data_IF_308258461002
#
_entry.id   IF_308258461002
#
_cell.length_a   1.000
_cell.length_b   1.000
_cell.length_c   1.000
_cell.angle_alpha   90.00
_cell.angle_beta   90.00
_cell.angle_gamma   90.00
#
_symmetry.space_group_name_H-M   'P 1'
#
loop_
_entity.id
_entity.type
_entity.pdbx_description
1 polymer ?
#
# COMPACT_ATOMS: atom_id res chain seq x y z
N UNK A 1 -39.07 -0.76 -5.48
CA UNK A 1 -37.77 -1.06 -5.77
C UNK A 1 -37.61 -1.85 -6.77
N UNK A 2 -37.53 -1.97 -8.08
CA UNK A 2 -36.91 -2.78 -9.03
C UNK A 2 -35.49 -3.65 -8.86
N UNK A 3 -35.14 -4.82 -9.37
CA UNK A 3 -33.93 -5.50 -9.26
C UNK A 3 -33.09 -5.05 -10.04
N UNK A 4 -33.34 -4.27 -10.88
CA UNK A 4 -32.33 -3.11 -11.40
C UNK A 4 -31.72 -2.50 -10.75
N UNK A 5 -32.71 -0.95 -10.40
CA UNK A 5 -32.34 0.19 -9.32
C UNK A 5 -31.75 -0.92 -7.94
N UNK A 6 -31.82 -2.28 -7.02
CA UNK A 6 -31.28 -2.35 -6.58
C UNK A 6 -29.37 -2.96 -6.76
N UNK A 7 -29.44 -3.47 -8.09
CA UNK A 7 -28.61 -3.65 -9.04
C UNK A 7 -27.29 -2.68 -8.82
N UNK A 8 -28.07 -1.54 -9.62
CA UNK A 8 -27.52 -0.10 -9.94
C UNK A 8 -27.20 0.07 -8.26
N UNK A 9 -27.75 0.44 -7.38
CA UNK A 9 -27.07 1.06 -5.76
C UNK A 9 -26.36 0.43 -5.20
N UNK A 10 -26.07 -1.49 -5.41
CA UNK A 10 -24.83 -1.99 -5.57
C UNK A 10 -23.73 -1.59 -5.68
N UNK A 11 -23.77 -1.57 -7.36
CA UNK A 11 -22.71 -1.11 -8.18
C UNK A 11 -22.08 0.15 -7.64
N UNK A 12 -22.91 0.97 -7.38
CA UNK A 12 -22.48 2.22 -7.10
C UNK A 12 -22.33 2.25 -5.56
N UNK A 13 -22.08 1.77 -4.47
CA UNK A 13 -22.03 1.65 -3.51
C UNK A 13 -20.69 0.93 -3.00
N UNK A 14 -20.47 -0.04 -4.23
CA UNK A 14 -19.01 -0.34 -3.94
C UNK A 14 -18.04 0.42 -5.05
N UNK A 15 -18.37 0.71 -5.98
CA UNK A 15 -18.07 2.82 -6.63
C UNK A 15 -17.63 3.45 -5.85
N UNK A 16 -18.23 3.63 -4.90
CA UNK A 16 -18.16 4.97 -3.98
C UNK A 16 -17.28 3.88 -2.63
N UNK A 17 -17.05 2.83 -2.66
CA UNK A 17 -16.13 2.26 -1.46
C UNK A 17 -14.64 2.48 -1.61
N UNK A 18 -14.61 2.01 -3.02
CA UNK A 18 -13.50 2.43 -3.97
C UNK A 18 -12.37 3.56 -3.43
N UNK A 19 -13.12 4.59 -3.29
CA UNK A 19 -12.85 6.00 -3.27
C UNK A 19 -12.57 6.48 -1.61
N UNK A 20 -13.24 5.59 -1.16
CA UNK A 20 -13.45 5.77 0.34
C UNK A 20 -12.17 5.74 1.39
N UNK A 21 -11.07 5.41 0.59
CA UNK A 21 -9.90 5.24 1.41
C UNK A 21 -8.66 6.03 1.19
N UNK A 22 -8.86 6.88 0.03
CA UNK A 22 -8.11 7.98 -0.88
C UNK A 22 -8.69 9.00 -0.51
N UNK A 23 -9.52 9.58 -0.56
CA UNK A 23 -10.27 11.13 -0.38
C UNK A 23 -9.62 12.24 0.73
N UNK A 24 -7.90 12.10 0.04
CA UNK A 24 -7.96 13.73 0.59
C UNK A 24 -8.86 14.59 -0.07
N UNK A 25 -9.19 15.10 0.94
CA UNK A 25 -9.78 17.05 0.81
C UNK A 25 -9.17 17.74 -0.34
N UNK A 26 -9.61 17.35 -1.52
CA UNK A 26 -9.03 18.97 -2.07
C UNK A 26 -8.70 20.05 -1.22
N UNK A 27 -8.17 20.33 -0.22
CA UNK A 27 -8.22 21.43 0.40
C UNK A 27 -7.48 22.69 -0.90
N UNK A 28 -8.10 23.91 -0.33
CA UNK A 28 -8.00 24.90 -1.31
C UNK A 28 -6.08 25.71 -0.51
N UNK A 29 -5.89 25.31 -2.09
CA UNK A 29 -4.41 26.41 -1.88
C UNK A 29 -3.99 26.98 -0.67
N UNK A 30 -3.41 26.49 0.31
CA UNK A 30 -2.37 27.28 1.19
C UNK A 30 -0.75 27.14 0.86
N UNK A 31 -0.37 28.51 1.50
CA UNK A 31 1.04 28.60 1.02
C UNK A 31 1.66 27.44 1.37
N UNK A 32 2.74 27.08 0.91
CA UNK A 32 3.48 25.98 1.17
C UNK A 32 4.64 26.86 2.05
N UNK A 33 4.31 26.41 3.44
CA UNK A 33 5.41 26.46 4.83
C UNK A 33 5.90 25.20 4.61
N UNK A 34 7.66 25.31 4.18
CA UNK A 34 8.22 24.45 4.25
C UNK A 34 8.29 24.05 5.65
N UNK A 35 8.21 22.90 6.54
CA UNK A 35 7.90 21.84 8.13
C UNK A 35 7.18 21.73 8.51
N UNK A 36 5.84 22.03 8.04
CA UNK A 36 4.15 21.16 8.45
C UNK A 36 4.36 19.98 8.08
N UNK A 37 4.62 19.20 9.16
CA UNK A 37 4.33 17.50 9.32
C UNK A 37 2.88 17.50 8.79
N UNK A 38 2.29 16.53 7.82
CA UNK A 38 0.81 16.25 7.35
C UNK A 38 0.17 15.89 8.51
N UNK A 39 -1.41 16.04 8.51
CA UNK A 39 -2.28 15.63 9.44
C UNK A 39 -2.03 14.49 9.79
N UNK A 40 -2.38 13.33 9.13
CA UNK A 40 -2.27 12.16 8.77
C UNK A 40 -1.25 11.17 9.51
N UNK A 41 0.08 12.21 10.10
CA UNK A 41 1.03 11.37 10.43
C UNK A 41 0.82 11.83 11.84
N UNK A 42 0.18 10.96 12.96
CA UNK A 42 0.24 11.43 13.96
C UNK A 42 1.48 10.23 14.55
N UNK A 43 1.91 10.43 15.75
CA UNK A 43 2.09 9.81 17.06
C UNK A 43 1.09 8.46 17.61
N UNK A 44 -0.14 8.57 17.47
CA UNK A 44 -0.96 7.57 18.19
C UNK A 44 -1.89 7.37 16.93
N UNK A 45 -2.67 6.41 17.00
CA UNK A 45 -4.06 6.31 16.23
C UNK A 45 -4.73 5.79 16.69
N UNK A 46 -6.10 5.46 17.18
CA UNK A 46 -7.16 5.00 17.54
C UNK A 46 -6.81 4.63 18.87
N UNK A 47 -6.29 5.68 20.12
CA UNK A 47 -5.99 5.29 21.34
C UNK A 47 -4.84 3.93 21.28
N UNK A 48 -3.87 3.89 20.66
CA UNK A 48 -3.03 2.93 20.32
C UNK A 48 -1.79 4.31 19.83
N UNK A 49 -0.28 4.48 20.81
CA UNK A 49 0.53 5.73 20.71
C UNK A 49 1.43 4.11 20.54
N UNK A 50 2.32 5.25 19.12
CA UNK A 50 3.54 4.04 18.85
C UNK A 50 4.55 4.33 19.47
N UNK A 51 5.85 3.39 19.40
CA UNK A 51 6.72 3.46 20.14
C UNK A 51 7.68 4.09 19.59
N UNK A 52 7.47 3.65 18.33
CA UNK A 52 8.89 4.26 16.92
C UNK A 52 8.35 5.20 16.18
N UNK A 53 8.82 5.88 15.40
CA UNK A 53 8.31 6.41 14.39
C UNK A 53 8.08 5.99 13.00
N UNK A 54 6.57 6.36 12.57
CA UNK A 54 6.14 5.06 11.95
C UNK A 54 5.72 6.30 10.63
N UNK A 55 5.84 7.32 10.59
CA UNK A 55 5.71 8.09 9.58
C UNK A 55 6.09 8.07 8.18
N UNK A 56 7.38 7.60 8.41
CA UNK A 56 7.37 7.38 6.56
C UNK A 56 6.82 6.01 6.19
N UNK A 57 6.80 4.93 6.93
CA UNK A 57 5.71 4.02 6.58
C UNK A 57 4.39 4.57 6.23
N UNK A 58 3.80 5.17 6.81
CA UNK A 58 2.25 5.85 6.60
C UNK A 58 2.58 6.50 5.16
N UNK A 59 3.68 7.04 5.31
CA UNK A 59 3.58 8.17 4.03
C UNK A 59 3.53 7.18 2.41
N UNK A 60 3.88 5.99 2.78
CA UNK A 60 3.54 4.53 1.34
C UNK A 60 1.53 4.51 1.29
N UNK A 61 0.82 5.22 2.28
CA UNK A 61 -0.38 4.61 1.99
C UNK A 61 -0.85 6.25 0.88
N UNK A 62 0.13 7.07 0.85
CA UNK A 62 -0.38 7.99 -0.34
C UNK A 62 0.03 7.87 -1.43
N UNK A 63 1.10 6.92 -1.96
CA UNK A 63 1.46 6.07 -3.15
C UNK A 63 0.31 5.54 -3.09
N UNK A 64 -0.02 4.32 -2.30
CA UNK A 64 -1.30 3.51 -2.83
C UNK A 64 -2.25 4.45 -3.63
N UNK A 65 -2.61 5.76 -2.81
CA UNK A 65 -3.77 6.39 -3.27
C UNK A 65 -3.26 7.12 -4.51
N UNK A 66 -1.91 7.71 -4.91
CA UNK A 66 -1.63 8.47 -6.12
C UNK A 66 -1.50 7.05 -7.16
N UNK A 67 -1.13 5.50 -7.04
CA UNK A 67 -1.19 4.61 -7.92
C UNK A 67 -2.85 4.53 -8.12
N UNK A 68 -3.57 4.20 -7.44
CA UNK A 68 -5.20 4.05 -7.52
C UNK A 68 -5.56 5.18 -8.16
N UNK A 69 -5.35 6.00 -8.25
CA UNK A 69 -5.82 7.63 -9.22
C UNK A 69 -5.41 7.54 -10.40
N UNK A 70 -4.10 7.39 -10.30
CA UNK A 70 -3.64 7.10 -12.58
C UNK A 70 -4.27 6.02 -12.91
N UNK A 71 -4.31 4.84 -12.06
CA UNK A 71 -4.87 3.76 -12.45
C UNK A 71 -6.27 3.78 -13.17
N UNK A 72 -6.90 4.68 -12.35
CA UNK A 72 -8.37 5.21 -12.30
C UNK A 72 -8.64 6.06 -13.80
N UNK A 73 -7.05 6.56 -13.76
CA UNK A 73 -7.49 7.56 -15.60
C UNK A 73 -6.83 6.82 -16.48
N UNK A 74 -6.79 5.14 -16.37
CA UNK A 74 -5.84 4.36 -17.02
C UNK A 74 -4.31 5.00 -17.66
N UNK A 75 -3.54 5.70 -16.50
CA UNK A 75 -2.31 6.22 -16.36
C UNK A 75 -1.24 5.31 -15.79
N UNK A 76 -0.84 4.02 -16.52
CA UNK A 76 -0.25 2.90 -15.85
C UNK A 76 0.77 2.93 -15.92
N UNK A 77 1.67 3.75 -16.74
CA UNK A 77 3.25 4.64 -16.82
C UNK A 77 3.39 5.45 -15.34
N UNK A 78 2.19 6.66 -14.86
CA UNK A 78 2.36 6.93 -13.61
C UNK A 78 2.05 5.74 -12.11
N UNK A 79 1.23 4.51 -12.71
CA UNK A 79 0.73 3.98 -11.63
C UNK A 79 2.34 3.02 -11.48
N UNK A 80 2.67 2.64 -12.42
CA UNK A 80 4.09 1.99 -12.34
C UNK A 80 5.02 2.55 -11.78
N UNK A 81 5.60 3.56 -12.28
CA UNK A 81 6.37 4.50 -11.53
C UNK A 81 6.32 4.77 -10.46
N UNK A 82 5.14 5.33 -9.95
CA UNK A 82 5.11 5.20 -8.13
C UNK A 82 5.30 3.65 -7.25
N UNK A 83 4.26 2.49 -8.36
CA UNK A 83 4.95 1.21 -7.43
C UNK A 83 6.06 1.13 -7.10
N UNK A 84 7.07 1.30 -8.12
CA UNK A 84 8.34 0.79 -7.98
C UNK A 84 9.41 1.51 -7.58
N UNK A 85 9.01 2.93 -7.32
CA UNK A 85 10.05 3.82 -7.38
C UNK A 85 9.60 4.55 -5.54
N UNK A 86 8.32 4.95 -5.65
CA UNK A 86 7.73 4.93 -4.23
C UNK A 86 7.80 6.85 -4.95
N UNK A 87 6.84 7.56 -4.09
CA UNK A 87 6.83 9.29 -4.36
C UNK A 87 7.05 9.79 -3.20
N UNK A 88 6.16 9.39 -1.90
CA UNK A 88 5.87 10.13 -0.83
C UNK A 88 6.71 9.33 0.49
N UNK A 89 7.30 8.48 0.40
CA UNK A 89 8.17 8.02 1.60
C UNK A 89 9.49 8.13 1.15
N UNK A 90 10.30 9.19 1.41
CA UNK A 90 11.61 9.21 1.69
C UNK A 90 12.43 9.04 2.34
N UNK A 91 13.43 8.78 2.57
CA UNK A 91 14.21 8.00 3.63
C UNK A 91 15.37 9.09 3.79
N UNK A 92 16.27 8.68 4.66
CA UNK A 92 17.24 10.07 4.69
C UNK A 92 18.11 10.16 3.60
N UNK A 93 18.81 8.98 3.20
CA UNK A 93 19.26 8.41 1.92
C UNK A 93 19.20 9.60 0.38
N UNK A 94 17.71 9.67 0.66
CA UNK A 94 17.05 10.59 -0.89
C UNK A 94 16.30 9.55 -1.37
N UNK A 95 16.70 7.59 -0.96
CA UNK A 95 16.14 7.29 -1.62
C UNK A 95 14.69 6.80 -0.83
N UNK A 96 13.40 6.24 -2.03
CA UNK A 96 12.29 5.78 -1.59
C UNK A 96 12.09 5.08 -0.46
N UNK A 97 11.18 4.30 0.29
CA UNK A 97 10.33 3.21 0.19
C UNK A 97 9.07 3.34 -0.33
N UNK A 98 9.21 1.61 -1.00
CA UNK A 98 8.21 1.45 -2.03
C UNK A 98 7.48 0.25 -1.85
N UNK A 99 6.26 0.39 -2.30
CA UNK A 99 5.16 -1.10 -2.39
C UNK A 99 5.48 -2.05 -3.10
N UNK A 100 6.44 -1.88 -4.19
CA UNK A 100 7.28 -2.73 -4.96
C UNK A 100 8.07 -3.76 -3.84
N UNK A 101 8.93 -2.78 -3.11
CA UNK A 101 9.45 -3.27 -1.98
C UNK A 101 9.33 -4.24 -0.84
N UNK A 102 8.03 -4.13 -0.61
CA UNK A 102 7.22 -4.36 0.02
C UNK A 102 6.57 -6.06 -0.40
N UNK A 103 6.39 -6.02 -1.73
CA UNK A 103 5.84 -7.33 -2.48
C UNK A 103 7.16 -7.36 -2.90
N UNK A 104 8.52 -7.71 -2.53
CA UNK A 104 9.38 -8.07 -3.01
C UNK A 104 9.48 -9.23 -1.84
N UNK A 105 10.15 -10.78 -2.46
CA UNK A 105 10.33 -12.00 -1.54
C UNK A 105 11.61 -12.06 -0.62
N UNK A 106 12.57 -11.50 -1.66
CA UNK A 106 13.91 -11.93 -1.23
C UNK A 106 14.11 -11.46 0.57
N UNK A 107 14.47 -11.97 1.34
CA UNK A 107 14.71 -11.36 2.61
C UNK A 107 13.51 -11.26 3.79
N UNK A 108 12.14 -11.60 2.79
CA UNK A 108 10.83 -11.11 3.61
C UNK A 108 9.90 -13.01 4.04
N UNK A 109 9.97 -13.61 2.79
CA UNK A 109 9.31 -15.01 3.16
C UNK A 109 8.71 -15.11 3.35
N UNK A 110 7.40 -14.23 2.63
CA UNK A 110 6.44 -14.36 2.45
C UNK A 110 5.90 -15.75 2.02
N UNK A 111 4.55 -15.87 3.14
CA UNK A 111 3.96 -17.59 2.36
C UNK A 111 3.09 -17.68 1.49
N UNK A 112 2.83 -16.77 0.66
CA UNK A 112 2.55 -16.41 -0.98
C UNK A 112 3.39 -17.27 -1.64
N UNK A 113 4.40 -17.29 -1.53
CA UNK A 113 5.61 -17.36 -2.79
C UNK A 113 6.11 -19.15 -2.22
N UNK A 114 6.01 -19.21 -1.46
CA UNK A 114 6.06 -20.54 -0.51
C UNK A 114 4.80 -21.69 -1.19
N UNK A 115 3.77 -21.18 -1.43
CA UNK A 115 2.57 -21.84 -1.78
C UNK A 115 2.70 -21.57 -3.08
N UNK A 116 3.52 -21.08 -4.20
CA UNK A 116 3.50 -20.64 -5.41
C UNK A 116 4.48 -21.23 -5.65
N UNK A 117 5.42 -22.21 -5.13
CA UNK A 117 6.90 -22.08 -5.05
C UNK A 117 7.37 -21.41 -6.27
N UNK A 118 7.16 -19.91 -6.38
CA UNK A 118 8.18 -18.59 -6.75
C UNK A 118 8.00 -17.39 -5.36
N UNK A 119 9.83 -16.97 -6.29
CA UNK A 119 10.40 -16.42 -5.01
C UNK A 119 9.56 -14.97 -5.76
N UNK A 120 9.07 -13.54 -4.90
CA UNK A 120 8.48 -12.42 -5.74
C UNK A 120 6.74 -12.60 -6.10
N UNK A 121 6.27 -14.05 -5.97
CA UNK A 121 5.33 -13.99 -6.21
C UNK A 121 4.26 -13.15 -6.17
N UNK A 122 4.10 -12.14 -5.28
CA UNK A 122 3.17 -11.38 -4.81
C UNK A 122 2.96 -9.99 -5.93
N UNK A 123 5.21 -9.47 -5.67
CA UNK A 123 5.32 -8.54 -6.88
C UNK A 123 5.12 -9.05 -8.08
N UNK A 124 5.28 -9.90 -8.65
CA UNK A 124 4.73 -10.38 -9.99
C UNK A 124 3.40 -10.51 -10.60
N UNK A 125 2.73 -10.39 -9.73
CA UNK A 125 1.11 -10.47 -9.51
C UNK A 125 0.57 -9.08 -9.70
N UNK A 126 1.29 -8.52 -8.79
CA UNK A 126 0.69 -7.07 -9.34
C UNK A 126 1.15 -6.40 -10.24
N UNK A 127 2.39 -6.89 -10.86
CA UNK A 127 3.04 -6.14 -12.28
C UNK A 127 2.41 -7.21 -13.17
N UNK A 128 1.64 -7.48 -12.82
CA UNK A 128 0.67 -8.52 -14.16
C UNK A 128 -0.55 -7.67 -14.75
N UNK A 129 -1.31 -6.99 -13.38
CA UNK A 129 -2.04 -6.25 -13.16
C UNK A 129 -1.52 -4.33 -13.63
N UNK A 130 0.11 -4.38 -13.81
CA UNK A 130 0.33 -3.37 -14.01
C UNK A 130 0.63 -2.79 -15.00
N UNK A 131 0.72 -4.46 -16.19
CA UNK A 131 1.40 -4.45 -17.25
C UNK A 131 0.08 -4.88 -18.13
N UNK A 132 -0.33 -5.07 -17.54
CA UNK A 132 -1.78 -5.61 -18.63
C UNK A 132 -1.32 -7.05 -19.23
N UNK A 133 -1.23 -7.73 -18.40
CA UNK A 133 -0.47 -9.06 -18.76
C UNK A 133 -1.07 -10.61 -17.92
N UNK A 134 -0.66 -11.36 -18.33
CA UNK A 134 -1.04 -12.51 -17.40
C UNK A 134 -2.94 -12.34 -16.92
N UNK A 135 -3.49 -12.96 -16.09
CA UNK A 135 -4.84 -12.89 -15.76
C UNK A 135 -5.14 -11.61 -16.18
N UNK A 136 -4.65 -10.81 -16.50
CA UNK A 136 -5.04 -9.30 -16.73
C UNK A 136 -5.15 -9.15 -18.55
N UNK A 137 -4.55 -9.90 -19.26
CA UNK A 137 -4.58 -9.48 -20.79
C UNK A 137 -5.80 -9.42 -20.99
N UNK A 138 -6.18 -8.51 -21.91
CA UNK A 138 -7.32 -8.43 -22.95
C UNK A 138 -8.72 -8.53 -21.93
N UNK A 139 -8.47 -7.55 -20.61
CA UNK A 139 -9.42 -7.46 -19.53
C UNK A 139 -9.70 -6.13 -19.84
N UNK A 140 -10.76 -5.56 -19.58
CA UNK A 140 -11.11 -4.10 -19.48
C UNK A 140 -10.45 -3.14 -18.19
N UNK A 141 -10.75 -1.88 -19.01
CA UNK A 141 -9.47 -0.95 -17.91
C UNK A 141 -9.90 -0.80 -16.28
N UNK A 142 -11.32 -1.28 -16.28
CA UNK A 142 -11.67 -1.68 -15.36
C UNK A 142 -11.32 -2.17 -14.47
N UNK A 143 -11.09 -3.78 -14.73
CA UNK A 143 -11.12 -5.09 -14.66
C UNK A 143 -9.07 -4.92 -13.77
N UNK A 144 -8.53 -4.29 -14.66
CA UNK A 144 -7.36 -4.08 -14.39
C UNK A 144 -6.94 -3.16 -13.70
N UNK A 145 -7.70 -1.62 -13.14
CA UNK A 145 -7.36 -0.49 -11.89
C UNK A 145 -7.98 -1.73 -11.30
N UNK A 146 -9.17 -2.38 -10.61
CA UNK A 146 -9.30 -3.22 -9.32
C UNK A 146 -8.15 -3.94 -9.45
N UNK A 147 -7.68 -4.91 -9.97
CA UNK A 147 -6.13 -5.67 -9.85
C UNK A 147 -5.20 -4.58 -9.31
N UNK A 148 -4.81 -3.73 -10.02
CA UNK A 148 -3.50 -3.26 -9.06
C UNK A 148 -4.38 -2.44 -7.95
N UNK A 149 -5.37 -2.02 -7.96
CA UNK A 149 -5.91 -1.28 -6.44
C UNK A 149 -5.94 -2.70 -5.25
N UNK A 150 -6.29 -3.66 -5.98
CA UNK A 150 -6.68 -5.04 -4.45
C UNK A 150 -5.68 -5.52 -4.43
N UNK A 151 -4.55 -6.04 -5.68
CA UNK A 151 -3.57 -6.51 -5.47
C UNK A 151 -2.48 -6.21 -4.48
N UNK A 152 -2.46 -4.42 -4.44
CA UNK A 152 -1.61 -3.67 -4.06
C UNK A 152 -1.41 -4.20 -2.71
N UNK A 153 -2.80 -3.36 -2.00
CA UNK A 153 -3.31 -3.22 -0.62
C UNK A 153 -3.22 -4.86 -0.31
N UNK A 154 -4.17 -5.63 -0.63
CA UNK A 154 -4.66 -7.01 0.09
C UNK A 154 -3.58 -8.33 -0.20
N UNK A 155 -2.24 -8.09 -0.90
CA UNK A 155 -1.37 -8.98 -1.38
C UNK A 155 -0.04 -8.40 -0.89
N UNK A 156 0.50 -6.72 -1.45
CA UNK A 156 1.42 -6.44 -0.83
C UNK A 156 1.84 -6.12 0.46
N UNK A 157 1.22 -4.70 0.65
CA UNK A 157 0.88 -4.38 2.36
C UNK A 157 0.44 -5.65 2.86
N UNK A 158 -0.45 -6.51 3.40
CA UNK A 158 -0.41 -7.55 3.87
C UNK A 158 0.68 -8.66 4.56
N UNK A 159 1.12 -8.78 2.69
CA UNK A 159 2.56 -9.45 2.93
C UNK A 159 3.38 -9.23 3.84
N UNK A 160 3.50 -7.95 3.19
CA UNK A 160 4.66 -7.27 4.54
C UNK A 160 4.25 -7.36 5.65
N UNK A 161 3.10 -6.75 6.35
CA UNK A 161 2.67 -6.87 7.53
C UNK A 161 2.70 -7.84 8.10
N UNK A 162 2.54 -9.04 7.69
CA UNK A 162 2.93 -10.33 8.19
C UNK A 162 4.21 -10.51 8.04
N UNK A 163 5.29 -9.89 7.44
CA UNK A 163 6.79 -10.36 7.63
C UNK A 163 7.17 -9.58 9.09
N UNK A 164 6.43 -7.97 9.02
CA UNK A 164 7.06 -6.78 10.25
C UNK A 164 6.21 -7.54 11.44
N UNK A 165 5.65 -8.55 11.77
CA UNK A 165 5.26 -8.98 12.93
C UNK A 165 5.49 -10.28 13.13
N UNK A 166 6.27 -10.63 12.07
CA UNK A 166 7.11 -12.12 12.53
C UNK A 166 8.68 -11.84 12.89
N UNK A 167 8.85 -10.47 12.32
CA UNK A 167 9.74 -9.85 12.62
C UNK A 167 10.26 -9.66 14.25
N UNK A 168 8.64 -8.57 14.43
CA UNK A 168 8.70 -8.40 16.27
C UNK A 168 8.90 -9.55 16.74
N UNK A 169 8.28 -10.53 16.72
CA UNK A 169 8.18 -12.07 17.55
C UNK A 169 9.65 -12.68 17.50
N UNK A 170 10.53 -12.39 16.72
CA UNK A 170 11.83 -12.57 16.50
C UNK A 170 12.40 -12.25 17.51
N UNK A 171 12.18 -10.45 17.06
CA UNK A 171 13.39 -9.74 17.99
C UNK A 171 12.77 -10.27 19.40
N UNK A 172 11.07 -9.59 19.94
CA UNK A 172 10.87 -10.09 21.21
C UNK A 172 11.58 -11.23 22.09
N UNK A 173 11.63 -12.41 21.51
CA UNK A 173 12.03 -13.57 21.69
C UNK A 173 13.91 -13.43 21.86
N UNK A 174 14.45 -12.93 21.32
CA UNK A 174 15.76 -12.46 21.26
C UNK A 174 15.91 -11.32 22.21
N UNK A 175 15.41 -11.14 23.10
CA UNK A 175 14.62 -9.92 24.12
C UNK A 175 15.59 -8.59 23.61
N UNK A 176 15.27 -8.43 22.46
CA UNK A 176 15.32 -6.60 21.69
C UNK A 176 14.42 -6.19 21.88
N UNK A 177 13.92 -5.52 22.85
CA UNK A 177 13.02 -4.43 22.98
C UNK A 177 13.14 -3.17 22.81
N UNK A 178 14.06 -2.60 22.15
CA UNK A 178 14.40 -1.56 21.88
C UNK A 178 13.21 -0.39 20.64
N UNK A 179 12.97 0.73 21.18
CA UNK A 179 11.73 1.33 20.32
C UNK A 179 11.83 1.05 19.15
N UNK A 180 12.81 1.75 18.52
CA UNK A 180 13.61 2.34 17.34
C UNK A 180 14.10 1.00 16.38
N UNK A 181 14.84 -0.05 16.76
CA UNK A 181 15.41 -1.06 16.44
C UNK A 181 14.77 -2.69 16.79
N UNK A 182 13.94 -2.77 17.79
CA UNK A 182 13.39 -3.79 18.22
C UNK A 182 11.93 -4.13 18.30
N UNK A 183 11.47 -5.17 18.63
CA UNK A 183 10.25 -5.63 18.29
C UNK A 183 9.00 -4.65 18.26
N UNK A 184 9.42 -3.54 19.42
CA UNK A 184 8.52 -2.22 19.53
C UNK A 184 8.18 -1.47 17.82
N UNK A 185 9.85 -1.33 16.72
CA UNK A 185 9.98 -1.04 15.92
C UNK A 185 8.87 -1.69 14.34
N UNK A 186 9.26 -2.86 14.36
CA UNK A 186 8.01 -4.11 13.51
C UNK A 186 6.66 -3.93 13.59
N UNK A 187 6.45 -3.40 15.19
CA UNK A 187 5.24 -3.91 15.67
C UNK A 187 4.22 -2.77 14.93
N UNK A 188 5.14 -1.40 15.58
CA UNK A 188 4.44 -0.18 15.06
C UNK A 188 3.84 -0.13 13.28
#
# INVERSE_FOLDING_TARGET
MTKTLRALALTLTLLLASLAGCVAEEDTTEETTEDAKPEFLDASDAGYTYASNVDNHRSLMQDLCDIKTAASESDWDTATMIYMNGKNAEKDDGSFRTLAGFAAASGKNHNYDAYHGMDGAIGAHIMSALNGDGDFAGTSDTVRYQGIAKLTVNMGMVGYTIHEINSAVAKADAGNIDDDTGAPHNWD
#
